data_IF_493401980297
#
_entry.id   IF_493401980297
#
_cell.length_a   1.000
_cell.length_b   1.000
_cell.length_c   1.000
_cell.angle_alpha   90.00
_cell.angle_beta   90.00
_cell.angle_gamma   90.00
#
_symmetry.space_group_name_H-M   'P 1'
#
loop_
_entity.id
_entity.type
_entity.pdbx_description
1 polymer ?
#
# COMPACT_ATOMS: atom_id res chain seq x y z
N UNK A 1 3.38 15.19 12.13
CA UNK A 1 3.96 14.91 10.56
C UNK A 1 2.93 14.51 9.65
N UNK A 2 2.63 15.19 9.08
CA UNK A 2 1.16 15.53 8.27
C UNK A 2 1.06 14.53 7.80
N UNK A 3 -0.27 13.54 7.19
CA UNK A 3 -0.71 12.67 6.57
C UNK A 3 -0.17 13.15 4.65
N UNK A 4 1.03 12.37 4.53
CA UNK A 4 0.98 12.55 3.34
C UNK A 4 0.74 11.45 2.43
N UNK A 5 -0.62 11.97 1.74
CA UNK A 5 -1.37 11.05 0.52
C UNK A 5 -1.19 10.89 -0.65
N UNK A 6 -1.19 10.24 -1.56
CA UNK A 6 -1.54 10.31 -3.07
C UNK A 6 -2.61 11.38 -3.14
N UNK A 7 -2.83 11.86 -4.22
CA UNK A 7 -3.98 12.76 -4.82
C UNK A 7 -5.22 12.10 -5.53
N UNK A 8 -4.83 10.72 -5.57
CA UNK A 8 -5.71 9.86 -5.89
C UNK A 8 -6.70 9.51 -4.78
N UNK A 9 -7.87 9.30 -4.97
CA UNK A 9 -8.89 8.71 -3.52
C UNK A 9 -9.30 7.03 -4.39
N UNK A 10 -8.84 6.74 -5.21
CA UNK A 10 -9.03 5.33 -6.47
C UNK A 10 -8.02 5.27 -7.41
N UNK A 11 -6.91 4.30 -6.83
CA UNK A 11 -5.98 3.77 -7.86
C UNK A 11 -6.28 2.99 -8.81
N UNK A 12 -7.10 3.55 -10.33
CA UNK A 12 -7.42 2.47 -11.18
C UNK A 12 -6.18 2.23 -12.18
N UNK A 13 -5.07 2.75 -11.96
CA UNK A 13 -3.88 3.05 -13.07
C UNK A 13 -2.92 3.99 -12.47
N UNK A 14 -1.82 4.29 -13.39
CA UNK A 14 -1.13 5.20 -13.56
C UNK A 14 -1.14 6.42 -13.67
N UNK A 15 -2.12 7.02 -14.62
CA UNK A 15 -2.06 7.62 -15.80
C UNK A 15 -2.19 8.65 -14.98
N UNK A 16 -3.41 8.72 -14.03
CA UNK A 16 -3.12 9.96 -12.93
C UNK A 16 -2.30 10.10 -12.08
N UNK A 17 -1.48 9.31 -11.60
CA UNK A 17 -0.47 9.65 -10.63
C UNK A 17 0.39 11.02 -11.51
N UNK A 18 0.73 11.76 -10.54
CA UNK A 18 2.00 12.98 -10.62
C UNK A 18 3.20 12.00 -10.28
N UNK A 19 4.47 12.42 -11.28
CA UNK A 19 5.51 12.38 -10.07
C UNK A 19 5.78 12.33 -8.59
N UNK A 20 5.42 13.14 -8.09
CA UNK A 20 5.11 13.26 -7.06
C UNK A 20 4.59 12.57 -6.42
N UNK A 21 3.26 11.51 -6.65
CA UNK A 21 2.53 10.47 -5.60
C UNK A 21 3.21 9.32 -5.94
N UNK A 22 3.70 8.63 -7.27
CA UNK A 22 4.90 8.26 -7.35
C UNK A 22 5.94 8.14 -6.45
N UNK A 23 6.97 8.97 -6.52
CA UNK A 23 7.44 9.39 -5.23
C UNK A 23 7.52 9.02 -3.87
N UNK A 24 5.58 9.16 -3.72
CA UNK A 24 5.75 9.04 -2.29
C UNK A 24 5.26 7.96 -2.16
N UNK A 25 4.95 6.92 -3.29
CA UNK A 25 4.64 5.38 -2.82
C UNK A 25 5.76 4.62 -2.47
N UNK A 26 6.80 5.29 -3.51
CA UNK A 26 8.18 4.34 -3.13
C UNK A 26 9.05 4.59 -1.97
N UNK A 27 8.48 5.76 -1.59
CA UNK A 27 9.52 6.51 0.14
C UNK A 27 8.95 5.77 0.98
N UNK A 28 7.78 5.68 0.68
CA UNK A 28 6.51 4.65 2.06
C UNK A 28 7.00 3.41 1.40
N UNK A 29 6.82 2.81 0.87
CA UNK A 29 7.20 0.93 0.65
C UNK A 29 9.16 0.74 1.11
N UNK A 30 9.82 1.43 0.91
CA UNK A 30 10.62 1.42 1.33
C UNK A 30 10.90 1.54 2.80
N UNK A 31 10.43 3.00 3.96
CA UNK A 31 9.90 2.44 5.02
C UNK A 31 9.38 1.30 5.83
N UNK A 32 8.73 1.23 4.61
CA UNK A 32 7.91 -0.39 4.95
C UNK A 32 8.68 -1.10 4.89
N UNK A 33 9.53 -1.57 4.10
CA UNK A 33 10.42 -3.03 3.77
C UNK A 33 11.38 -3.00 5.13
N UNK A 34 11.63 -1.46 5.78
CA UNK A 34 12.66 -1.76 6.80
C UNK A 34 11.81 -1.89 8.24
N UNK A 35 10.65 -2.01 7.96
CA UNK A 35 9.50 -2.40 9.23
C UNK A 35 9.26 -3.72 9.41
N UNK A 36 9.30 -4.12 8.09
CA UNK A 36 8.89 -5.75 7.91
C UNK A 36 9.91 -6.43 7.89
N UNK A 37 11.04 -6.24 8.44
CA UNK A 37 12.97 -6.69 8.85
C UNK A 37 12.82 -6.47 10.16
N UNK A 38 11.70 -5.84 10.87
CA UNK A 38 12.33 -6.06 12.02
C UNK A 38 11.81 -7.00 13.21
N UNK A 39 11.68 -7.49 14.33
CA UNK A 39 11.33 -8.62 15.41
C UNK A 39 9.62 -8.68 15.59
N UNK A 40 9.54 -7.16 15.44
CA UNK A 40 8.26 -6.66 16.13
C UNK A 40 7.76 -5.65 14.88
N UNK A 41 6.77 -6.37 13.73
CA UNK A 41 6.30 -5.86 12.89
C UNK A 41 5.06 -5.08 12.80
N UNK A 42 4.97 -3.81 13.72
CA UNK A 42 3.86 -3.35 14.28
C UNK A 42 3.90 -2.31 13.58
N UNK A 43 2.68 -2.11 12.69
CA UNK A 43 2.63 -0.79 12.20
C UNK A 43 1.57 -0.79 12.58
N UNK A 44 0.56 0.61 13.50
CA UNK A 44 -0.43 0.57 14.03
C UNK A 44 -1.73 1.30 13.20
N UNK A 45 -1.20 1.59 11.65
CA UNK A 45 -2.14 2.58 11.43
C UNK A 45 -3.29 1.77 10.44
N UNK A 46 -3.29 0.24 10.42
CA UNK A 46 -4.95 -0.24 9.94
C UNK A 46 -5.60 -0.98 10.72
N UNK A 47 -4.70 -0.60 12.21
CA UNK A 47 -5.57 -1.36 13.05
C UNK A 47 -7.47 -1.26 12.82
N UNK A 48 -7.80 -2.47 13.33
CA UNK A 48 -9.46 -1.80 12.96
C UNK A 48 -10.18 -1.12 11.69
N UNK A 49 -9.35 -1.45 10.75
CA UNK A 49 -9.47 -1.88 9.24
C UNK A 49 -9.92 -2.88 8.66
N UNK A 50 -11.20 -2.70 7.98
CA UNK A 50 -10.89 -4.13 7.21
C UNK A 50 -11.13 -3.77 5.63
N UNK A 51 -10.00 -4.90 5.44
CA UNK A 51 -9.79 -4.54 3.35
C UNK A 51 -10.58 -5.62 3.23
N UNK A 52 -11.05 -5.48 1.64
CA UNK A 52 -11.99 -6.86 1.05
C UNK A 52 -11.10 -6.45 -0.47
N UNK A 53 -10.70 -8.08 -0.35
CA UNK A 53 -9.91 -8.64 -1.38
C UNK A 53 -11.45 -9.09 -2.71
N UNK A 54 -11.82 -8.35 -3.97
CA UNK A 54 -12.40 -9.24 -4.64
C UNK A 54 -11.72 -9.20 -5.98
N UNK A 55 -11.85 -10.46 -6.36
CA UNK A 55 -10.77 -11.16 -7.62
C UNK A 55 -12.42 -12.55 -8.41
N UNK A 56 -12.53 -11.75 -9.80
CA UNK A 56 -13.47 -12.19 -10.90
C UNK A 56 -12.48 -13.61 -11.64
N UNK A 57 -11.23 -13.44 -11.35
CA UNK A 57 -10.55 -13.33 -12.16
C UNK A 57 -8.72 -14.77 -10.94
N UNK A 58 -8.53 -15.69 -11.38
CA UNK A 58 -7.32 -16.00 -10.63
C UNK A 58 -6.21 -15.68 -10.80
N UNK A 59 -5.64 -14.77 -9.74
CA UNK A 59 -4.58 -14.17 -9.45
C UNK A 59 -3.51 -14.71 -8.50
N UNK A 60 -2.66 -15.58 -8.60
CA UNK A 60 -2.12 -15.67 -7.33
C UNK A 60 -1.27 -15.24 -6.59
N UNK A 61 -0.44 -14.39 -7.47
CA UNK A 61 0.65 -13.39 -6.96
C UNK A 61 -0.02 -12.30 -6.67
N UNK A 62 -1.27 -11.65 -7.63
CA UNK A 62 -1.42 -10.46 -6.95
C UNK A 62 -2.13 -10.68 -5.30
N UNK A 63 -3.29 -11.57 -5.40
CA UNK A 63 -4.35 -11.99 -4.25
C UNK A 63 -3.08 -12.19 -2.50
N UNK A 64 -2.10 -12.68 -2.96
CA UNK A 64 -1.07 -13.07 -2.07
C UNK A 64 -0.31 -11.81 -1.55
N UNK A 65 0.23 -10.94 -2.54
CA UNK A 65 0.68 -9.36 -2.03
C UNK A 65 -0.04 -8.83 -1.41
N UNK A 66 -1.77 -8.98 -1.52
CA UNK A 66 -2.66 -8.03 -0.91
C UNK A 66 -3.18 -8.81 0.45
N UNK A 67 -2.69 -9.77 0.88
CA UNK A 67 -2.73 -10.94 2.12
C UNK A 67 -1.73 -10.38 3.27
N UNK A 68 -0.50 -10.62 2.65
CA UNK A 68 0.59 -10.10 3.44
C UNK A 68 0.72 -9.09 4.38
#
# INVERSE_FOLDING_TARGET
MGEQSIQAQHLLGIRNLSAEDIRLIFETADQFKEVLARPIKKVPSLRDITIANVFFENSTRTRLSFEL
#
